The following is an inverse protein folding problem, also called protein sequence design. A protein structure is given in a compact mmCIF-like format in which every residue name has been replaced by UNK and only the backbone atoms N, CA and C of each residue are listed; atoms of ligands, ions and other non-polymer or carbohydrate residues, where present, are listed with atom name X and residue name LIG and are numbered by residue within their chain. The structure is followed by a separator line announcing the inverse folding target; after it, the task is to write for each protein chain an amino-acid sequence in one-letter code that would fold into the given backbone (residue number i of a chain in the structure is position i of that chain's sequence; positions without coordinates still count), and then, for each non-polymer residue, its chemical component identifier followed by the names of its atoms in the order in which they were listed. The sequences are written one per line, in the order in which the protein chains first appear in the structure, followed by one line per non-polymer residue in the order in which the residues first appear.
data_IF_469192471027
#
_entry.id   IF_469192471027
#
_cell.length_a   1.000
_cell.length_b   1.000
_cell.length_c   1.000
_cell.angle_alpha   90.00
_cell.angle_beta   90.00
_cell.angle_gamma   90.00
#
_symmetry.space_group_name_H-M   'P 1'
#
loop_
_entity.id
_entity.type
_entity.pdbx_description
1 polymer ?
#
# COMPACT_ATOMS: atom_id res chain seq x y z
N UNK A 1 13.20 -10.48 5.30
CA UNK A 1 13.38 -8.95 6.00
C UNK A 1 15.09 -8.81 5.76
N UNK A 2 16.14 -9.68 5.78
CA UNK A 2 17.42 -10.23 6.08
C UNK A 2 18.06 -10.12 5.06
N UNK A 3 18.02 -9.91 3.36
CA UNK A 3 18.67 -9.84 2.43
C UNK A 3 17.62 -8.90 1.59
N UNK A 4 16.81 -8.90 0.78
CA UNK A 4 16.57 -7.64 0.84
C UNK A 4 16.39 -6.43 1.52
N UNK A 5 15.94 -6.45 2.15
CA UNK A 5 15.76 -5.38 3.31
C UNK A 5 17.74 -5.28 3.29
N UNK A 6 18.35 -5.81 3.37
CA UNK A 6 19.96 -5.04 3.35
C UNK A 6 20.24 -4.55 1.97
N UNK A 7 19.80 -4.77 1.02
CA UNK A 7 20.02 -4.36 -0.32
C UNK A 7 19.52 -3.00 -0.54
N UNK A 8 18.73 -2.46 -0.24
CA UNK A 8 17.40 -1.46 0.11
C UNK A 8 18.28 -0.35 0.87
N UNK A 9 18.83 -1.56 2.21
CA UNK A 9 19.54 -0.53 3.16
C UNK A 9 20.96 0.03 2.62
N UNK A 10 21.40 -0.98 2.26
CA UNK A 10 22.92 -0.62 1.90
C UNK A 10 22.88 0.52 0.34
N UNK A 11 21.85 0.24 -1.05
CA UNK A 11 21.78 1.39 -1.48
C UNK A 11 21.21 2.61 -0.96
N UNK A 12 20.43 2.89 -0.33
CA UNK A 12 20.23 3.88 0.47
C UNK A 12 21.33 4.59 1.40
N UNK A 13 22.57 3.62 2.08
CA UNK A 13 23.25 4.16 3.05
C UNK A 13 24.21 4.59 1.73
N UNK A 14 24.60 4.32 0.75
CA UNK A 14 26.01 4.84 -0.18
C UNK A 14 25.05 6.04 -0.69
N UNK A 15 24.08 6.06 -1.05
CA UNK A 15 23.15 7.36 -1.79
C UNK A 15 23.75 9.07 -0.03
N UNK A 16 23.21 8.04 0.70
CA UNK A 16 23.38 9.46 1.75
C UNK A 16 24.78 9.74 2.12
N UNK A 17 25.71 8.56 2.11
CA UNK A 17 27.15 9.28 2.68
C UNK A 17 27.71 9.38 0.89
N UNK A 18 27.46 9.55 0.31
CA UNK A 18 28.43 10.19 -1.01
C UNK A 18 27.52 11.67 -1.28
N UNK A 19 26.29 12.28 -0.71
CA UNK A 19 25.37 13.32 -0.37
C UNK A 19 26.15 13.78 0.72
N UNK A 20 27.02 13.63 1.58
CA UNK A 20 27.49 14.24 2.89
C UNK A 20 28.34 14.37 2.60
N UNK A 21 29.32 13.86 1.41
CA UNK A 21 30.68 13.96 1.34
C UNK A 21 30.88 15.72 0.47
N UNK A 22 29.71 15.60 -0.47
CA UNK A 22 30.10 17.43 -1.49
C UNK A 22 29.32 18.39 -0.77
N UNK A 23 29.18 18.19 0.84
CA UNK A 23 28.28 19.62 0.87
C UNK A 23 30.03 19.96 1.98
N UNK A 24 30.82 19.57 2.95
CA UNK A 24 32.03 19.95 3.13
C UNK A 24 33.12 20.91 2.63
N UNK A 25 32.47 21.96 2.06
CA UNK A 25 33.47 22.51 1.17
C UNK A 25 33.37 23.76 0.48
N UNK A 26 33.02 24.60 1.25
CA UNK A 26 33.10 25.76 1.18
C UNK A 26 32.26 26.59 2.83
N UNK A 27 33.61 27.21 3.69
CA UNK A 27 33.55 28.38 4.59
C UNK A 27 34.77 28.08 4.91
N UNK A 28 35.33 29.62 4.23
CA UNK A 28 37.13 30.03 4.53
C UNK A 28 36.10 31.56 5.09
N UNK A 29 36.11 31.89 6.02
CA UNK A 29 36.01 33.03 6.61
C UNK A 29 37.69 34.06 6.57
N UNK A 30 37.10 34.88 5.54
CA UNK A 30 38.11 36.17 5.76
C UNK A 30 38.01 37.07 6.60
N UNK A 31 38.61 37.20 7.76
CA UNK A 31 39.01 38.56 8.49
C UNK A 31 40.15 39.39 8.15
N UNK A 32 39.88 40.59 7.83
CA UNK A 32 41.27 41.94 8.28
C UNK A 32 42.28 42.04 7.57
N UNK A 33 42.41 42.75 7.41
CA UNK A 33 43.37 44.49 6.58
C UNK A 33 45.04 43.40 6.05
N UNK A 34 44.95 45.24 5.22
CA UNK A 34 46.23 45.88 4.99
C UNK A 34 47.59 45.48 3.86
N UNK A 35 47.31 46.65 3.03
CA UNK A 35 47.74 47.11 2.10
C UNK A 35 49.00 46.73 1.57
N UNK A 36 49.25 46.11 0.34
CA UNK A 36 50.56 46.53 -0.47
C UNK A 36 50.45 46.55 -2.12
N UNK A 37 50.38 46.98 -2.63
CA UNK A 37 50.39 47.34 -4.03
C UNK A 37 51.61 46.87 -4.80
N UNK A 38 51.53 45.81 -5.88
CA UNK A 38 53.19 45.68 -6.71
C UNK A 38 52.86 44.78 -8.47
N UNK A 39 52.73 45.36 -9.15
CA UNK A 39 52.21 45.33 -10.32
C UNK A 39 53.77 44.32 -11.00
N UNK A 40 53.58 43.38 -11.45
CA UNK A 40 54.80 42.83 -12.49
C UNK A 40 53.81 43.02 -13.87
N UNK A 41 54.43 42.80 -14.82
CA UNK A 41 54.09 42.48 -16.16
C UNK A 41 54.41 41.08 -16.83
N UNK A 42 53.37 40.68 -18.21
CA UNK A 42 53.40 39.65 -18.69
C UNK A 42 54.42 39.73 -19.24
N UNK A 43 55.26 38.51 -19.67
CA UNK A 43 55.73 38.04 -20.84
C UNK A 43 55.23 36.75 -21.96
N UNK A 44 54.99 36.91 -22.91
CA UNK A 44 54.57 35.55 -23.64
C UNK A 44 55.40 34.40 -24.16
N UNK A 45 55.29 33.51 -24.22
CA UNK A 45 55.48 32.75 -25.24
C UNK A 45 55.51 30.96 -24.64
N UNK A 46 54.35 30.15 -25.28
CA UNK A 46 54.70 29.27 -26.23
C UNK A 46 55.12 27.42 -26.12
N UNK A 47 54.17 26.75 -26.48
CA UNK A 47 54.71 25.15 -27.36
C UNK A 47 53.23 24.75 -26.25
N UNK A 48 52.86 23.92 -27.48
CA UNK A 48 51.92 22.63 -27.57
C UNK A 48 52.43 21.83 -26.75
N UNK A 49 51.57 21.00 -25.64
CA UNK A 49 51.55 19.65 -26.15
C UNK A 49 50.58 19.34 -24.97
N UNK A 50 49.17 19.05 -25.99
CA UNK A 50 47.80 18.12 -25.23
C UNK A 50 48.53 16.35 -25.16
N UNK A 51 48.41 15.98 -24.12
CA UNK A 51 48.28 14.71 -23.70
C UNK A 51 46.67 14.00 -23.85
N UNK A 52 46.77 13.45 -24.80
CA UNK A 52 45.51 12.70 -25.14
C UNK A 52 44.79 12.21 -23.68
N UNK A 53 43.70 12.80 -23.44
CA UNK A 53 42.32 12.11 -22.40
C UNK A 53 42.11 11.18 -23.37
N UNK A 54 42.22 9.65 -22.52
CA UNK A 54 41.88 8.28 -22.75
C UNK A 54 40.34 8.67 -22.14
N UNK A 55 39.42 8.13 -23.11
CA UNK A 55 38.31 8.11 -22.76
C UNK A 55 37.62 7.31 -21.53
N UNK A 56 37.84 7.83 -20.59
CA UNK A 56 37.11 7.02 -19.43
C UNK A 56 35.85 6.27 -19.88
N UNK A 57 35.82 4.86 -20.25
CA UNK A 57 34.58 4.61 -20.57
C UNK A 57 33.60 4.48 -19.08
N UNK A 58 32.75 5.39 -18.92
CA UNK A 58 31.80 4.98 -18.00
C UNK A 58 30.83 3.49 -17.79
N UNK A 59 32.00 2.18 -17.16
CA UNK A 59 31.50 1.48 -17.12
C UNK A 59 30.07 1.24 -15.78
N UNK A 60 28.93 1.56 -16.63
CA UNK A 60 27.48 1.71 -16.19
C UNK A 60 27.37 0.26 -15.93
N UNK A 61 28.30 -0.23 -14.15
CA UNK A 61 27.26 -1.50 -13.94
C UNK A 61 25.82 -1.34 -13.13
N UNK A 62 25.35 -1.67 -14.44
CA UNK A 62 23.99 -2.40 -14.54
C UNK A 62 24.34 -3.71 -13.66
N UNK A 63 23.70 -3.66 -12.33
CA UNK A 63 23.42 -4.90 -12.04
C UNK A 63 22.07 -5.09 -12.40
N UNK A 64 21.92 -6.27 -13.68
CA UNK A 64 20.96 -6.95 -13.66
C UNK A 64 20.60 -7.55 -12.33
N UNK A 65 19.89 -7.80 -11.38
CA UNK A 65 18.73 -7.90 -10.84
C UNK A 65 18.16 -9.06 -11.19
N UNK A 66 18.29 -10.01 -11.42
CA UNK A 66 17.69 -11.23 -12.11
C UNK A 66 16.25 -11.38 -11.48
N UNK A 67 15.31 -11.26 -12.61
CA UNK A 67 13.84 -11.18 -12.32
C UNK A 67 13.50 -12.36 -11.70
N UNK A 68 12.37 -12.21 -11.00
CA UNK A 68 12.22 -13.43 -10.20
C UNK A 68 11.26 -14.38 -11.16
N UNK A 69 11.27 -15.40 -11.84
CA UNK A 69 10.59 -16.40 -12.55
C UNK A 69 9.97 -17.40 -12.19
N UNK A 70 10.41 -17.36 -10.60
CA UNK A 70 9.13 -18.73 -10.04
C UNK A 70 8.38 -18.13 -8.77
N UNK A 71 7.28 -17.52 -8.99
CA UNK A 71 6.96 -16.92 -7.75
C UNK A 71 5.82 -17.27 -7.15
N UNK A 72 5.46 -17.27 -6.10
CA UNK A 72 4.50 -17.87 -5.08
C UNK A 72 3.75 -16.71 -4.30
N UNK A 73 2.68 -16.30 -4.61
CA UNK A 73 1.59 -15.45 -4.14
C UNK A 73 0.51 -16.04 -3.26
N UNK A 74 0.60 -15.62 -1.90
CA UNK A 74 -0.34 -16.43 -1.21
C UNK A 74 -1.37 -15.06 -1.16
N UNK A 75 -3.01 -15.25 -1.17
CA UNK A 75 -4.29 -14.69 -1.22
C UNK A 75 -4.30 -13.71 -2.54
N UNK A 76 -5.54 -13.97 -2.84
CA UNK A 76 -5.87 -13.21 -3.95
C UNK A 76 -5.62 -12.08 -3.80
N UNK A 77 -5.62 -10.90 -3.18
CA UNK A 77 -4.94 -9.44 -3.21
C UNK A 77 -3.47 -9.79 -3.58
N UNK A 78 -2.36 -10.77 -3.08
CA UNK A 78 -1.26 -10.75 -3.29
C UNK A 78 -1.05 -10.77 -4.81
N UNK A 79 -1.81 -11.77 -5.02
CA UNK A 79 -1.61 -12.59 -6.64
C UNK A 79 -1.92 -11.83 -7.67
N UNK A 80 -3.52 -11.06 -7.21
CA UNK A 80 -3.37 -9.48 -7.94
C UNK A 80 -2.68 -8.45 -8.06
N UNK A 81 -1.69 -8.38 -6.99
CA UNK A 81 -0.48 -7.25 -7.24
C UNK A 81 0.48 -7.69 -8.21
N UNK A 82 1.55 -8.68 -7.52
CA UNK A 82 2.18 -9.56 -8.81
C UNK A 82 1.31 -9.56 -10.27
N UNK A 83 0.47 -9.63 -10.80
CA UNK A 83 0.14 -9.91 -11.59
C UNK A 83 -0.31 -8.37 -12.48
N UNK A 84 -0.87 -7.35 -11.61
CA UNK A 84 -0.60 -5.86 -11.55
C UNK A 84 0.62 -5.42 -11.97
N UNK A 85 1.79 -5.77 -11.33
CA UNK A 85 3.20 -5.43 -11.47
C UNK A 85 3.94 -6.06 -13.07
N UNK A 86 2.77 -7.18 -13.57
CA UNK A 86 3.39 -8.08 -14.66
C UNK A 86 3.90 -9.17 -14.67
N UNK A 87 4.26 -9.64 -13.79
CA UNK A 87 4.42 -11.07 -12.84
C UNK A 87 3.88 -11.91 -13.37
N UNK A 88 4.09 -13.13 -13.50
CA UNK A 88 3.47 -14.37 -13.56
C UNK A 88 3.60 -15.11 -12.70
N UNK A 89 2.65 -16.38 -12.32
CA UNK A 89 2.73 -17.10 -10.85
C UNK A 89 2.64 -18.25 -11.45
N UNK A 90 3.30 -19.51 -10.43
CA UNK A 90 3.74 -20.55 -10.30
C UNK A 90 2.49 -21.23 -9.36
N UNK A 91 2.31 -21.29 -8.65
CA UNK A 91 1.49 -21.17 -7.91
C UNK A 91 0.69 -20.32 -6.54
N UNK A 92 -0.40 -20.27 -6.30
CA UNK A 92 -1.20 -19.51 -5.68
C UNK A 92 -1.85 -20.10 -4.30
N UNK A 93 -2.87 -19.43 -3.94
CA UNK A 93 -4.23 -20.31 -2.72
C UNK A 93 -5.51 -20.11 -3.74
N UNK A 94 -6.02 -20.80 -3.38
CA UNK A 94 -7.61 -21.16 -4.08
C UNK A 94 -7.98 -20.28 -4.19
N UNK A 95 -8.36 -18.70 -3.43
CA UNK A 95 -8.98 -17.67 -3.69
C UNK A 95 -8.48 -17.33 -4.85
N UNK A 96 -7.42 -16.98 -5.01
CA UNK A 96 -6.95 -16.38 -6.51
C UNK A 96 -6.92 -17.01 -8.18
N UNK A 97 -6.97 -18.21 -7.76
CA UNK A 97 -7.32 -19.25 -9.08
C UNK A 97 -8.19 -18.75 -10.20
N UNK A 98 -9.19 -17.85 -10.02
CA UNK A 98 -9.82 -17.26 -10.80
C UNK A 98 -9.79 -15.35 -11.46
N UNK A 99 -8.75 -15.42 -10.79
CA UNK A 99 -8.22 -13.90 -11.43
C UNK A 99 -7.66 -13.92 -12.65
N UNK A 100 -7.97 -12.93 -13.74
CA UNK A 100 -7.34 -12.93 -14.90
C UNK A 100 -6.20 -12.31 -14.96
N UNK A 101 -5.03 -13.24 -15.59
CA UNK A 101 -3.65 -13.46 -15.63
C UNK A 101 -3.37 -14.44 -15.24
N UNK A 102 -4.22 -15.41 -14.26
CA UNK A 102 -3.19 -16.96 -13.63
C UNK A 102 -3.74 -17.94 -14.68
N UNK A 103 -2.84 -18.32 -15.34
CA UNK A 103 -2.53 -19.07 -15.90
C UNK A 103 -3.23 -20.53 -15.61
N UNK A 104 -3.51 -21.21 -16.66
CA UNK A 104 -4.54 -23.10 -16.27
C UNK A 104 -3.37 -24.09 -15.53
N UNK A 105 -2.53 -24.31 -15.80
CA UNK A 105 -1.25 -24.73 -15.09
C UNK A 105 -0.45 -24.33 -13.66
N UNK A 106 -1.35 -23.13 -13.55
CA UNK A 106 -1.10 -22.42 -11.91
C UNK A 106 -1.05 -23.47 -10.94
N UNK A 107 -0.24 -23.84 -10.39
CA UNK A 107 -0.68 -24.35 -8.59
C UNK A 107 -1.43 -24.32 -8.15
N UNK A 108 -2.72 -25.36 -7.77
CA UNK A 108 -3.43 -24.72 -6.07
C UNK A 108 -2.81 -24.86 -5.12
N UNK A 109 -2.42 -24.07 -4.00
CA UNK A 109 -2.02 -24.46 -2.66
C UNK A 109 -3.08 -24.77 -1.77
N UNK A 110 -4.30 -24.44 -2.19
CA UNK A 110 -5.51 -24.45 -1.14
C UNK A 110 -5.64 -23.53 -0.67
N UNK A 111 -6.14 -23.33 0.82
CA UNK A 111 -6.43 -22.70 1.83
C UNK A 111 -4.95 -21.72 2.33
N UNK A 112 -4.89 -19.86 1.78
CA UNK A 112 -3.92 -19.51 1.78
C UNK A 112 -3.72 -19.22 3.57
N UNK A 113 -4.09 -19.97 4.69
CA UNK A 113 -3.22 -19.85 5.89
C UNK A 113 -3.26 -21.17 6.06
N UNK A 114 -3.70 -22.12 5.69
CA UNK A 114 -3.36 -24.02 5.72
C UNK A 114 -1.72 -24.46 4.47
N UNK A 115 -1.13 -23.29 4.50
CA UNK A 115 -0.67 -24.03 2.54
C UNK A 115 0.94 -24.56 3.58
N UNK A 116 1.39 -25.87 3.32
CA UNK A 116 2.36 -25.90 4.07
C UNK A 116 3.98 -25.47 3.25
N UNK A 117 5.11 -25.78 3.81
CA UNK A 117 5.86 -25.05 3.58
C UNK A 117 6.74 -25.96 2.58
N UNK A 118 6.37 -27.73 2.49
CA UNK A 118 7.12 -28.78 2.13
C UNK A 118 5.84 -28.12 0.90
N UNK A 119 5.34 -27.85 0.58
CA UNK A 119 4.36 -27.83 -0.97
C UNK A 119 5.01 -26.91 -1.61
N UNK A 120 5.53 -25.88 -0.76
CA UNK A 120 6.28 -24.51 -1.21
C UNK A 120 7.65 -24.63 -1.87
N UNK A 121 8.42 -25.60 -0.90
CA UNK A 121 9.97 -25.79 -1.62
C UNK A 121 10.23 -26.52 -2.72
N UNK A 122 8.77 -27.78 -2.57
CA UNK A 122 8.50 -28.56 -3.56
C UNK A 122 8.64 -27.83 -5.00
N UNK A 123 8.42 -26.64 -4.97
CA UNK A 123 7.88 -25.75 -6.23
C UNK A 123 9.12 -24.82 -6.47
N UNK A 124 9.94 -25.02 -5.72
CA UNK A 124 11.64 -24.39 -5.60
C UNK A 124 11.38 -22.54 -6.29
N UNK A 125 10.27 -22.27 -5.51
CA UNK A 125 10.13 -20.62 -5.80
C UNK A 125 11.75 -19.89 -5.42
N UNK A 126 11.83 -18.94 -6.05
CA UNK A 126 12.89 -17.61 -5.93
C UNK A 126 11.71 -16.75 -5.35
N UNK A 127 10.87 -16.34 -5.39
CA UNK A 127 10.17 -15.50 -4.18
C UNK A 127 9.06 -16.11 -3.70
N UNK A 128 8.59 -15.51 -2.60
CA UNK A 128 7.50 -15.92 -2.13
C UNK A 128 6.31 -14.25 -1.97
N UNK A 129 5.79 -14.00 -2.00
CA UNK A 129 4.66 -12.78 -1.33
C UNK A 129 3.50 -13.33 -0.17
N UNK A 130 3.96 -12.45 0.58
CA UNK A 130 3.03 -12.87 1.80
C UNK A 130 2.31 -11.70 2.52
N UNK A 131 1.20 -11.83 3.54
CA UNK A 131 1.11 -10.78 4.42
C UNK A 131 1.84 -10.65 5.47
N UNK A 132 2.32 -9.62 6.20
CA UNK A 132 3.33 -9.27 7.24
C UNK A 132 2.04 -9.40 8.62
N UNK A 133 0.70 -9.11 8.28
CA UNK A 133 0.07 -8.65 9.41
C UNK A 133 -0.72 -9.95 9.96
N UNK A 134 -0.74 -11.25 8.86
CA UNK A 134 -0.99 -12.48 8.89
C UNK A 134 -0.10 -13.26 10.01
N UNK A 135 -0.40 -14.05 10.81
CA UNK A 135 0.32 -14.76 11.86
C UNK A 135 0.38 -16.06 11.39
N UNK A 136 -0.01 -16.40 10.53
CA UNK A 136 0.41 -17.85 9.46
C UNK A 136 1.44 -17.73 8.49
N UNK A 137 0.56 -16.71 7.61
CA UNK A 137 1.36 -16.06 6.97
C UNK A 137 2.84 -15.78 6.88
N UNK A 138 2.92 -15.20 8.13
CA UNK A 138 4.31 -14.45 8.84
C UNK A 138 5.38 -15.87 9.39
N UNK A 139 4.71 -16.74 9.91
CA UNK A 139 5.33 -18.01 10.43
C UNK A 139 5.28 -18.84 9.86
N UNK A 140 5.12 -19.08 8.41
CA UNK A 140 5.37 -19.49 6.89
C UNK A 140 6.63 -18.81 6.57
N UNK A 141 6.56 -17.71 6.05
CA UNK A 141 7.60 -16.83 5.57
C UNK A 141 8.84 -16.92 6.45
N UNK A 142 8.90 -16.77 7.72
CA UNK A 142 10.03 -17.16 8.45
C UNK A 142 10.79 -18.46 8.46
N UNK A 143 9.73 -19.40 8.10
CA UNK A 143 10.22 -20.87 8.15
C UNK A 143 11.10 -20.92 6.53
N UNK A 144 10.23 -19.89 5.77
CA UNK A 144 10.88 -20.31 4.11
C UNK A 144 12.33 -19.59 3.90
N UNK A 145 11.76 -18.22 4.91
CA UNK A 145 13.33 -17.47 4.91
C UNK A 145 14.47 -18.41 5.44
N UNK A 146 14.52 -19.27 6.71
CA UNK A 146 15.40 -20.13 7.33
C UNK A 146 15.61 -21.52 6.17
N UNK A 147 14.90 -21.39 5.06
CA UNK A 147 15.85 -22.79 4.21
C UNK A 147 16.20 -22.07 3.21
N UNK A 148 15.94 -20.71 3.01
CA UNK A 148 16.96 -19.90 1.70
C UNK A 148 15.23 -19.67 0.70
N UNK A 149 14.31 -19.17 1.16
CA UNK A 149 13.50 -18.86 -0.03
C UNK A 149 13.20 -17.57 0.40
N UNK A 150 13.57 -16.71 -0.82
CA UNK A 150 13.03 -15.50 -0.52
C UNK A 150 11.68 -15.25 -0.22
N UNK A 151 11.67 -13.81 0.57
CA UNK A 151 10.29 -13.26 0.92
C UNK A 151 9.97 -12.29 0.56
N UNK A 152 8.92 -11.57 -0.19
CA UNK A 152 8.71 -10.06 0.07
C UNK A 152 7.38 -10.42 1.30
N UNK A 153 6.82 -9.45 1.72
CA UNK A 153 6.10 -9.09 2.69
C UNK A 153 5.24 -7.57 2.14
N UNK A 154 4.14 -8.10 2.30
CA UNK A 154 3.25 -6.87 1.82
C UNK A 154 2.57 -6.49 3.19
N UNK A 155 2.42 -5.19 3.24
CA UNK A 155 0.79 -4.49 4.05
C UNK A 155 0.37 -3.33 3.62
N UNK A 156 -0.72 -3.34 3.73
CA UNK A 156 -1.75 -2.12 2.77
C UNK A 156 -2.51 -1.97 3.67
N UNK A 157 -2.58 -0.49 4.58
CA UNK A 157 -3.50 0.09 5.08
C UNK A 157 -3.64 1.39 4.43
N UNK A 158 -3.33 1.59 3.43
CA UNK A 158 -3.80 2.78 2.80
C UNK A 158 -3.02 3.16 1.38
N UNK A 159 -3.26 4.31 0.29
CA UNK A 159 -2.50 4.44 -0.61
C UNK A 159 -1.48 4.32 -0.95
N UNK A 160 -0.92 4.92 -0.02
CA UNK A 160 0.62 5.27 0.03
C UNK A 160 1.90 3.62 0.31
N UNK A 161 1.09 2.94 0.76
CA UNK A 161 1.72 1.41 1.41
C UNK A 161 1.22 0.69 -0.10
N UNK A 162 -0.12 1.02 -0.77
CA UNK A 162 -0.26 0.29 -2.32
C UNK A 162 0.89 0.68 -3.34
N UNK A 163 1.10 2.37 -2.86
CA UNK A 163 2.26 3.02 -4.00
C UNK A 163 3.37 2.50 -4.12
N UNK A 164 3.94 2.38 -2.76
CA UNK A 164 5.52 1.40 -2.14
C UNK A 164 5.44 0.10 -2.77
N UNK A 165 4.57 -0.74 -2.63
CA UNK A 165 4.49 -2.04 -2.79
C UNK A 165 4.35 -2.27 -4.07
N UNK A 166 3.70 -1.50 -5.09
CA UNK A 166 3.84 -1.59 -6.17
C UNK A 166 4.83 -0.91 -7.04
N UNK A 167 5.99 0.30 -6.50
CA UNK A 167 6.81 0.49 -6.64
C UNK A 167 8.19 -0.55 -6.64
N UNK A 168 8.22 -1.18 -5.76
CA UNK A 168 8.84 -2.61 -5.44
C UNK A 168 8.53 -3.62 -6.64
N UNK A 169 7.18 -3.82 -6.46
CA UNK A 169 6.75 -4.92 -7.54
C UNK A 169 6.96 -4.90 -8.86
N UNK A 170 6.81 -3.53 -9.47
CA UNK A 170 7.62 -2.92 -10.56
C UNK A 170 8.77 -3.44 -11.33
N UNK A 171 9.56 -2.73 -10.30
CA UNK A 171 11.39 -3.27 -10.22
C UNK A 171 11.46 -4.35 -10.26
N UNK A 172 10.66 -5.26 -9.44
CA UNK A 172 10.80 -6.55 -9.59
C UNK A 172 11.00 -7.30 -10.98
N UNK A 173 9.67 -7.15 -11.28
CA UNK A 173 9.59 -7.48 -12.74
C UNK A 173 10.28 -6.60 -14.20
N UNK A 174 11.12 -5.56 -13.98
CA UNK A 174 11.15 -4.76 -14.31
C UNK A 174 10.04 -4.14 -15.37
N UNK A 175 8.89 -3.77 -14.71
CA UNK A 175 8.09 -3.39 -15.47
C UNK A 175 7.63 -1.98 -14.90
N UNK A 176 8.90 -1.41 -14.57
CA UNK A 176 7.89 0.20 -14.02
C UNK A 176 7.47 1.09 -15.34
N UNK A 177 7.21 0.95 -16.23
CA UNK A 177 6.26 1.38 -16.85
C UNK A 177 4.57 0.64 -16.52
N UNK A 178 4.53 0.18 -16.26
CA UNK A 178 3.43 -0.38 -15.14
C UNK A 178 2.92 0.81 -14.12
N UNK A 179 3.96 1.12 -13.27
CA UNK A 179 4.01 1.92 -12.15
C UNK A 179 2.77 3.44 -12.73
N UNK A 180 3.45 3.67 -14.42
CA UNK A 180 2.62 4.92 -14.77
C UNK A 180 1.27 4.67 -14.34
N UNK A 181 0.76 3.64 -14.83
CA UNK A 181 -0.58 3.45 -15.02
C UNK A 181 -1.52 2.89 -13.98
N UNK A 182 -0.76 2.37 -12.70
CA UNK A 182 -1.38 1.40 -12.06
C UNK A 182 -1.16 2.35 -10.85
N UNK A 183 -0.14 3.20 -10.59
CA UNK A 183 -0.25 4.09 -9.49
C UNK A 183 -0.64 5.66 -10.11
N UNK A 184 0.55 6.09 -10.83
CA UNK A 184 0.52 7.58 -10.84
C UNK A 184 -0.93 8.46 -11.40
N UNK A 185 -1.42 7.62 -12.67
CA UNK A 185 -2.98 7.56 -12.96
C UNK A 185 -3.76 8.10 -11.75
N UNK A 186 -3.75 6.52 -11.10
CA UNK A 186 -4.92 6.24 -10.29
C UNK A 186 -4.69 7.67 -8.83
N UNK A 187 -3.48 8.01 -8.76
CA UNK A 187 -3.10 8.82 -7.49
C UNK A 187 -3.87 10.09 -8.07
N UNK A 188 -3.59 10.65 -9.36
CA UNK A 188 -4.29 11.74 -10.31
C UNK A 188 -5.86 11.83 -9.97
N UNK A 189 -6.25 10.68 -10.51
CA UNK A 189 -7.57 10.55 -10.41
C UNK A 189 -7.95 10.73 -9.05
N UNK A 190 -7.30 10.24 -7.82
CA UNK A 190 -7.96 10.42 -6.44
C UNK A 190 -8.17 12.11 -5.79
N UNK A 191 -6.39 12.66 -6.19
CA UNK A 191 -6.75 13.60 -5.84
C UNK A 191 -7.51 14.65 -6.86
N UNK A 192 -7.81 14.47 -8.18
CA UNK A 192 -9.53 15.20 -8.61
C UNK A 192 -10.50 14.57 -8.01
N UNK A 193 -10.70 13.49 -7.81
CA UNK A 193 -12.60 13.92 -6.76
C UNK A 193 -12.40 14.57 -5.25
N UNK A 194 -11.01 14.40 -4.74
CA UNK A 194 -10.50 15.53 -3.72
C UNK A 194 -11.32 16.83 -3.68
N UNK A 195 -10.87 17.17 -4.64
CA UNK A 195 -10.97 19.09 -4.63
C UNK A 195 -12.00 19.18 -5.05
N UNK A 196 -12.90 17.93 -5.33
CA UNK A 196 -14.85 18.19 -5.68
C UNK A 196 -15.29 18.21 -4.24
N UNK A 197 -14.56 17.79 -2.95
CA UNK A 197 -15.66 17.40 -1.90
C UNK A 197 -15.96 18.94 -1.66
N UNK A 198 -17.22 19.19 -1.31
CA UNK A 198 -17.73 20.28 -0.60
C UNK A 198 -17.03 20.94 1.04
N UNK A 199 -17.11 22.31 0.84
CA UNK A 199 -16.31 23.14 2.17
C UNK A 199 -17.87 22.64 3.13
N UNK A 200 -16.98 22.41 4.13
CA UNK A 200 -17.83 21.89 5.64
C UNK A 200 -18.23 20.63 5.59
N UNK A 201 -17.59 19.96 4.83
CA UNK A 201 -17.46 18.04 4.65
C UNK A 201 -16.92 17.64 6.13
N UNK A 202 -16.43 18.48 6.83
CA UNK A 202 -15.63 17.93 7.93
C UNK A 202 -16.10 17.84 9.30
N UNK A 203 -17.70 18.56 9.02
CA UNK A 203 -18.36 18.31 10.32
C UNK A 203 -19.19 17.06 10.52
N UNK A 204 -19.53 16.64 9.46
CA UNK A 204 -19.92 15.13 9.29
C UNK A 204 -19.18 14.19 10.05
N UNK A 205 -20.21 13.29 10.60
CA UNK A 205 -19.20 12.06 11.01
C UNK A 205 -19.55 10.53 10.55
N UNK A 206 -19.03 9.56 10.87
CA UNK A 206 -19.37 7.96 10.07
C UNK A 206 -18.78 7.24 11.47
N UNK A 207 -19.20 6.26 10.96
CA UNK A 207 -19.14 4.52 11.81
C UNK A 207 -18.87 3.93 10.65
N UNK A 208 -18.32 3.12 10.61
CA UNK A 208 -17.61 1.72 9.47
C UNK A 208 -17.56 0.14 10.42
N UNK A 209 -18.49 -0.49 9.79
CA UNK A 209 -18.61 -1.63 10.49
C UNK A 209 -18.05 -2.78 9.32
N UNK A 210 -17.33 -3.55 10.03
CA UNK A 210 -17.45 -5.15 9.55
C UNK A 210 -18.01 -5.69 9.86
N UNK A 211 -18.65 -6.64 8.94
CA UNK A 211 -19.94 -7.54 9.59
C UNK A 211 -19.65 -8.82 9.09
N UNK A 212 -19.59 -9.99 9.92
CA UNK A 212 -19.62 -11.55 9.39
C UNK A 212 -20.56 -12.43 9.99
N UNK A 213 -20.62 -13.48 9.67
CA UNK A 213 -21.60 -14.38 10.00
C UNK A 213 -21.79 -14.58 11.23
N UNK A 214 -20.54 -14.27 12.16
CA UNK A 214 -20.00 -14.64 13.53
C UNK A 214 -19.77 -13.64 14.62
N UNK A 215 -19.14 -12.36 13.60
CA UNK A 215 -18.45 -11.62 14.56
C UNK A 215 -18.71 -10.30 13.45
N UNK A 216 -18.88 -9.35 14.34
CA UNK A 216 -18.75 -7.53 13.84
C UNK A 216 -17.65 -6.85 14.56
N UNK A 217 -17.32 -5.89 13.67
CA UNK A 217 -16.53 -5.09 14.71
C UNK A 217 -16.85 -3.70 14.36
N UNK A 218 -16.33 -2.86 14.67
CA UNK A 218 -15.60 -1.49 14.02
C UNK A 218 -14.49 -0.98 13.50
N UNK A 219 -14.45 -0.16 12.44
CA UNK A 219 -13.03 -0.37 11.91
C UNK A 219 -12.43 1.16 12.19
N UNK A 220 -11.42 1.08 12.64
CA UNK A 220 -10.70 2.61 13.15
C UNK A 220 -9.72 2.93 11.76
N UNK A 221 -9.28 4.41 12.01
CA UNK A 221 -8.58 4.65 10.95
C UNK A 221 -7.20 4.05 10.46
N UNK A 222 -7.05 2.79 10.83
CA UNK A 222 -5.77 2.04 10.61
C UNK A 222 -6.33 1.28 9.69
N UNK A 223 -7.94 1.11 9.42
CA UNK A 223 -8.50 0.59 8.58
C UNK A 223 -8.54 1.51 6.88
N UNK A 224 -8.10 0.65 5.73
CA UNK A 224 -7.57 1.13 4.42
C UNK A 224 -8.86 2.12 3.83
N UNK A 225 -10.43 1.56 4.10
CA UNK A 225 -11.71 2.16 3.56
C UNK A 225 -11.62 3.85 4.61
N UNK A 226 -11.19 3.62 5.86
CA UNK A 226 -11.42 4.50 6.40
C UNK A 226 -10.60 5.66 6.33
N UNK A 227 -9.72 5.68 5.14
CA UNK A 227 -8.46 6.53 4.59
C UNK A 227 -9.69 7.42 3.84
N UNK A 228 -10.48 6.24 2.84
CA UNK A 228 -11.21 6.95 2.00
C UNK A 228 -12.40 8.37 2.11
N UNK A 229 -12.98 7.72 3.32
CA UNK A 229 -13.77 8.33 3.78
C UNK A 229 -13.42 9.54 4.61
N UNK A 230 -12.17 9.43 5.79
CA UNK A 230 -11.63 10.73 6.25
C UNK A 230 -11.31 11.90 4.91
N UNK A 231 -10.77 11.34 3.68
CA UNK A 231 -9.89 12.18 3.04
C UNK A 231 -10.91 13.25 2.04
N UNK A 232 -11.86 12.32 1.63
CA UNK A 232 -13.25 12.94 1.39
C UNK A 232 -13.91 13.70 2.64
N UNK A 233 -13.51 14.17 3.61
CA UNK A 233 -14.13 15.07 4.57
C UNK A 233 -14.51 14.35 5.84
N UNK A 234 -15.24 13.07 5.90
CA UNK A 234 -16.06 12.94 6.92
C UNK A 234 -14.79 12.42 8.35
N UNK A 235 -15.32 11.90 9.51
CA UNK A 235 -14.27 12.10 10.81
C UNK A 235 -15.24 10.67 11.39
N UNK A 236 -14.05 9.97 11.33
CA UNK A 236 -14.81 8.53 12.02
C UNK A 236 -14.70 8.63 13.63
N UNK A 237 -16.16 8.40 13.87
CA UNK A 237 -16.26 8.53 15.53
C UNK A 237 -15.49 7.50 16.41
N UNK A 238 -15.30 6.28 15.88
CA UNK A 238 -14.38 5.28 16.27
C UNK A 238 -12.79 5.70 16.13
N UNK A 239 -12.20 6.46 15.18
CA UNK A 239 -11.23 6.52 15.31
C UNK A 239 -9.77 5.63 16.07
N UNK A 240 -9.50 6.12 16.61
CA UNK A 240 -8.31 5.38 17.70
C UNK A 240 -9.00 5.32 19.23
N UNK A 241 -10.38 6.06 19.43
CA UNK A 241 -10.90 5.61 20.47
C UNK A 241 -11.30 3.87 21.09
N UNK A 242 -10.56 3.41 22.50
CA UNK A 242 -11.01 2.12 23.01
C UNK A 242 -12.31 1.88 23.31
N UNK A 243 -13.34 2.66 23.41
CA UNK A 243 -15.11 2.80 23.56
C UNK A 243 -15.40 2.05 22.35
N UNK A 244 -15.15 1.87 21.08
CA UNK A 244 -15.22 1.13 20.20
C UNK A 244 -14.43 -0.93 19.99
N UNK A 245 -13.46 -0.98 21.11
CA UNK A 245 -12.77 -1.92 20.81
C UNK A 245 -13.97 -2.98 20.99
N UNK A 246 -15.29 -2.76 21.96
CA UNK A 246 -15.91 -4.07 21.92
C UNK A 246 -17.35 -3.61 21.34
N UNK A 247 -17.52 -3.90 20.18
CA UNK A 247 -18.88 -3.30 19.16
C UNK A 247 -20.35 -3.01 20.39
N UNK A 248 -20.93 -1.95 20.69
CA UNK A 248 -22.02 -2.18 21.42
C UNK A 248 -23.30 -1.04 20.60
N UNK A 249 -24.09 -1.28 20.85
CA UNK A 249 -25.06 -0.45 20.06
C UNK A 249 -25.59 0.60 20.98
N UNK A 250 -25.31 0.89 22.82
CA UNK A 250 -25.24 1.87 23.37
C UNK A 250 -24.23 3.05 22.90
N UNK A 251 -23.28 2.44 22.91
CA UNK A 251 -21.80 3.36 21.88
C UNK A 251 -22.21 3.85 20.57
N UNK A 252 -22.90 3.25 20.16
CA UNK A 252 -23.25 3.66 18.62
C UNK A 252 -24.44 4.91 18.62
N UNK A 253 -25.29 4.45 19.73
CA UNK A 253 -26.58 5.34 19.82
C UNK A 253 -26.07 6.54 20.39
N UNK A 254 -24.86 6.68 21.67
CA UNK A 254 -24.38 7.61 22.26
C UNK A 254 -23.58 8.16 21.56
N UNK A 255 -22.97 8.27 20.12
CA UNK A 255 -22.29 8.80 19.70
C UNK A 255 -23.04 9.50 18.40
N UNK A 256 -23.81 8.59 17.60
CA UNK A 256 -24.94 9.10 17.27
C UNK A 256 -24.37 9.46 15.66
N UNK A 257 -23.87 9.08 14.83
CA UNK A 257 -23.07 9.18 13.55
C UNK A 257 -23.93 9.75 12.29
N UNK A 258 -23.91 10.53 11.82
CA UNK A 258 -24.16 11.07 10.55
C UNK A 258 -24.37 9.61 9.40
N UNK A 259 -23.72 9.01 9.08
CA UNK A 259 -23.39 7.80 8.33
C UNK A 259 -23.01 6.87 9.03
N UNK A 260 -23.56 5.89 8.22
CA UNK A 260 -23.09 4.44 8.87
C UNK A 260 -22.64 3.50 7.46
N UNK A 261 -21.48 2.80 7.55
CA UNK A 261 -21.36 2.55 6.33
C UNK A 261 -20.86 0.76 6.84
N UNK A 262 -21.57 -0.08 6.11
CA UNK A 262 -21.02 -1.98 6.23
C UNK A 262 -20.32 -2.33 5.41
N UNK A 263 -19.56 -3.22 5.67
CA UNK A 263 -19.01 -4.05 4.81
C UNK A 263 -19.04 -5.31 5.17
N UNK A 264 -19.33 -6.58 4.38
CA UNK A 264 -19.42 -7.96 4.78
C UNK A 264 -18.29 -8.37 4.50
N UNK A 265 -18.28 -9.31 5.22
CA UNK A 265 -16.70 -10.73 5.20
C UNK A 265 -17.08 -11.84 4.99
N UNK A 266 -16.97 -12.83 4.18
CA UNK A 266 -17.50 -14.18 4.09
C UNK A 266 -18.59 -14.23 3.53
N UNK A 267 -19.54 -14.92 3.83
CA UNK A 267 -21.14 -15.21 3.49
C UNK A 267 -21.90 -14.08 3.65
N UNK A 268 -22.06 -13.25 2.68
CA UNK A 268 -22.94 -11.65 2.96
C UNK A 268 -23.71 -12.09 3.43
N UNK A 269 -25.12 -13.05 2.79
CA UNK A 269 -26.11 -12.97 3.23
C UNK A 269 -26.17 -13.59 5.21
N UNK A 270 -25.38 -14.27 5.45
CA UNK A 270 -25.70 -14.43 6.56
C UNK A 270 -24.86 -13.41 7.87
N UNK A 271 -24.00 -12.39 7.44
CA UNK A 271 -23.59 -11.78 7.95
C UNK A 271 -24.23 -9.91 7.73
N UNK A 272 -25.26 -9.94 6.95
CA UNK A 272 -26.19 -9.23 7.08
C UNK A 272 -27.18 -10.02 8.04
N UNK A 273 -27.69 -11.37 7.77
CA UNK A 273 -28.85 -11.57 8.67
C UNK A 273 -28.23 -11.48 10.64
N UNK A 274 -27.18 -12.09 10.57
CA UNK A 274 -25.93 -11.29 11.74
C UNK A 274 -26.35 -10.06 12.53
N UNK A 275 -25.81 -9.54 11.56
CA UNK A 275 -26.06 -7.98 11.33
C UNK A 275 -27.46 -7.39 11.98
N UNK A 276 -28.53 -8.17 11.07
CA UNK A 276 -30.19 -7.44 11.35
C UNK A 276 -30.23 -7.57 12.52
N UNK A 277 -29.84 -9.07 13.27
CA UNK A 277 -30.14 -9.20 14.43
C UNK A 277 -30.09 -8.70 15.61
N UNK A 278 -28.51 -8.10 15.60
CA UNK A 278 -27.80 -7.68 16.48
C UNK A 278 -28.33 -6.02 16.83
N UNK A 279 -28.55 -5.36 15.22
CA UNK A 279 -28.77 -3.89 15.58
C UNK A 279 -29.74 -3.56 14.62
N UNK A 280 -30.38 -3.98 13.91
CA UNK A 280 -31.35 -2.98 13.08
C UNK A 280 -32.77 -3.82 13.47
N UNK A 281 -32.75 -5.09 14.39
CA UNK A 281 -34.14 -5.65 15.01
C UNK A 281 -34.46 -4.68 16.73
N UNK A 282 -33.09 -3.91 17.14
CA UNK A 282 -33.39 -3.27 18.10
C UNK A 282 -34.25 -1.94 18.00
N UNK A 283 -35.17 -1.54 18.88
CA UNK A 283 -35.74 -0.18 18.57
C UNK A 283 -34.18 1.41 18.86
N UNK A 284 -33.58 0.79 19.68
CA UNK A 284 -32.51 2.30 19.64
C UNK A 284 -32.35 2.26 18.49
N UNK A 285 -31.74 1.58 17.31
CA UNK A 285 -31.17 1.54 15.79
C UNK A 285 -32.15 2.40 14.97
N UNK A 286 -33.41 2.77 15.29
CA UNK A 286 -34.31 3.39 14.47
C UNK A 286 -34.28 4.85 15.29
N UNK A 287 -33.51 5.16 16.50
CA UNK A 287 -33.21 6.23 17.07
C UNK A 287 -32.44 6.92 16.54
N UNK A 288 -31.11 6.64 15.54
CA UNK A 288 -30.22 6.94 14.89
C UNK A 288 -30.17 7.95 13.70
N UNK A 289 -29.26 9.18 14.16
CA UNK A 289 -29.58 10.28 12.92
C UNK A 289 -29.07 9.73 11.45
N UNK A 290 -27.87 9.02 11.41
CA UNK A 290 -27.73 8.33 10.40
C UNK A 290 -29.03 7.02 9.37
N UNK A 291 -29.71 6.75 10.51
CA UNK A 291 -30.87 5.98 9.56
C UNK A 291 -32.22 6.52 9.79
N UNK A 292 -32.68 8.03 10.36
CA UNK A 292 -33.52 8.54 10.16
C UNK A 292 -33.57 9.65 9.10
N UNK A 293 -32.27 9.81 8.73
CA UNK A 293 -31.96 10.66 7.26
C UNK A 293 -31.63 9.47 6.15
N UNK A 294 -31.71 8.54 6.16
CA UNK A 294 -31.55 7.66 5.33
C UNK A 294 -29.76 7.17 4.32
N UNK A 295 -28.85 8.02 5.45
CA UNK A 295 -27.80 7.63 5.76
C UNK A 295 -27.13 6.27 6.27
N UNK A 296 -27.48 5.21 5.62
CA UNK A 296 -26.98 4.19 5.82
C UNK A 296 -26.70 2.92 4.64
N UNK A 297 -25.63 2.36 5.14
CA UNK A 297 -25.01 2.20 3.49
C UNK A 297 -24.64 0.69 3.29
N UNK A 298 -24.81 0.05 2.57
CA UNK A 298 -23.96 -1.33 2.37
C UNK A 298 -23.28 -1.18 1.43
N UNK A 299 -21.85 -1.08 1.73
CA UNK A 299 -20.65 -0.89 0.42
C UNK A 299 -20.09 -2.23 -0.14
N UNK A 300 -19.92 -2.22 -1.29
CA UNK A 300 -19.29 -3.04 -2.25
C UNK A 300 -18.33 -3.93 -1.54
N UNK A 301 -18.19 -5.22 -1.40
CA UNK A 301 -16.86 -5.91 -0.74
C UNK A 301 -15.91 -6.10 -1.60
N UNK A 302 -15.51 -5.59 -2.90
CA UNK A 302 -14.53 -5.53 -3.61
C UNK A 302 -14.00 -4.58 -3.98
N UNK A 303 -14.78 -3.11 -2.96
CA UNK A 303 -14.43 -1.83 -3.02
C UNK A 303 -13.54 -1.63 -1.93
N UNK A 304 -14.31 -1.98 -0.28
CA UNK A 304 -14.35 -1.45 0.71
C UNK A 304 -13.79 -2.75 1.95
N UNK A 305 -13.79 -3.92 1.49
CA UNK A 305 -13.80 -4.97 2.33
C UNK A 305 -12.63 -6.29 1.93
N UNK A 306 -12.31 -6.09 0.40
CA UNK A 306 -11.11 -6.28 0.27
C UNK A 306 -10.01 -5.23 -0.62
N UNK A 307 -9.04 -5.12 0.02
CA UNK A 307 -7.83 -4.09 -0.73
C UNK A 307 -8.23 -3.84 -2.21
N UNK A 308 -8.31 -2.93 -2.81
CA UNK A 308 -8.67 -2.49 -3.74
C UNK A 308 -7.69 -2.79 -5.02
N UNK A 309 -6.32 -2.39 -4.75
CA UNK A 309 -5.19 -2.70 -5.72
C UNK A 309 -5.39 -1.36 -6.89
N UNK A 310 -5.29 -1.83 -7.86
CA UNK A 310 -5.29 -0.47 -8.76
C UNK A 310 -7.24 0.22 -9.27
N UNK A 311 -7.56 -0.38 -8.42
CA UNK A 311 -8.84 0.41 -8.11
C UNK A 311 -9.09 1.15 -7.27
N UNK A 312 -8.35 2.05 -6.41
CA UNK A 312 -8.40 2.92 -5.31
C UNK A 312 -9.70 3.79 -5.75
N UNK A 313 -9.17 4.70 -6.90
CA UNK A 313 -9.90 5.98 -7.67
C UNK A 313 -11.51 5.37 -7.56
N UNK A 314 -11.32 4.29 -8.08
CA UNK A 314 -13.09 3.52 -8.08
C UNK A 314 -13.80 3.71 -7.10
N UNK A 315 -13.20 3.45 -5.82
CA UNK A 315 -13.40 3.11 -4.46
C UNK A 315 -13.85 4.65 -3.87
N UNK A 316 -12.94 5.77 -4.39
CA UNK A 316 -13.09 6.77 -3.99
C UNK A 316 -14.30 7.89 -4.52
N UNK A 317 -14.26 7.31 -5.77
CA UNK A 317 -15.62 7.85 -6.56
C UNK A 317 -16.65 7.35 -6.06
N UNK A 318 -16.97 5.78 -6.34
CA UNK A 318 -18.14 5.36 -5.03
C UNK A 318 -18.72 5.98 -3.84
N UNK A 319 -17.67 6.27 -3.44
CA UNK A 319 -17.62 6.68 -2.08
C UNK A 319 -17.97 8.42 -1.91
N UNK A 320 -17.71 8.94 -2.97
CA UNK A 320 -17.82 10.27 -3.01
C UNK A 320 -19.17 10.64 -3.98
N UNK A 321 -19.66 9.67 -4.62
CA UNK A 321 -21.13 9.18 -5.03
C UNK A 321 -22.31 9.63 -4.34
N UNK A 322 -21.72 8.50 -3.06
CA UNK A 322 -22.42 7.86 -1.73
C UNK A 322 -23.17 9.48 -0.83
N UNK A 323 -21.55 10.08 -0.94
CA UNK A 323 -21.66 11.33 0.13
C UNK A 323 -22.67 12.43 -0.49
N UNK A 324 -22.24 13.00 -1.75
CA UNK A 324 -22.24 14.32 -2.77
C UNK A 324 -23.01 14.52 -3.83
N UNK A 325 -23.26 12.83 -4.49
CA UNK A 325 -23.80 12.62 -5.58
C UNK A 325 -25.33 12.92 -5.91
N UNK A 326 -25.59 13.29 -4.59
CA UNK A 326 -27.79 13.32 -4.51
C UNK A 326 -28.36 13.91 -5.92
#
# INVERSE_FOLDING_TARGET
MKRYGKLLKQTFRIITTLLVITLVGCSAIVTGDGADKKEIVLDTAGTENTPDIETAEKIEETETEEKPGRVIALSKSNAELWLLAGGSLIATSEDALGLEGVDEDTADLGDMDHVSLEAIAALEPDLLILFSTDPAQKALGEAAEGIGIPVYYTNIDNYADYESVMTDLTKLTGRTDLYETRVADVSEEIEEIIKEVPEGAEEKTYLLLHVSATKSKVEKNDYFASEIFNRLGLRNIAADDSAFDELSLEQIVASDPDYIFVVTRGDEKKALESFDELFKDQPAWESLSAVKNENYYLLSKDLFGLKPNDRWAESYREAFKILYGG
#
